data_IF_246783101448
#
_entry.id   IF_246783101448
#
_cell.length_a   1.000
_cell.length_b   1.000
_cell.length_c   1.000
_cell.angle_alpha   90.00
_cell.angle_beta   90.00
_cell.angle_gamma   90.00
#
_symmetry.space_group_name_H-M   'P 1'
#
loop_
_entity.id
_entity.type
_entity.pdbx_description
1 polymer ?
#
# COMPACT_ATOMS: atom_id res chain seq x y z
N UNK A 1 -8.88 -19.37 -0.88
CA UNK A 1 -9.75 -18.58 -1.16
C UNK A 1 -11.31 -19.13 -0.61
N UNK A 2 -11.26 -18.02 0.45
CA UNK A 2 -12.51 -17.68 1.07
C UNK A 2 -12.85 -16.09 1.56
N UNK A 3 -13.97 -15.96 1.21
CA UNK A 3 -14.38 -14.44 1.48
C UNK A 3 -16.06 -14.78 1.56
N UNK A 4 -16.17 -14.25 3.02
CA UNK A 4 -17.63 -14.17 3.47
C UNK A 4 -18.59 -13.06 3.08
N UNK A 5 -19.61 -13.29 2.22
CA UNK A 5 -20.99 -12.32 2.16
C UNK A 5 -21.25 -11.31 3.13
N UNK A 6 -22.12 -10.19 2.19
CA UNK A 6 -22.87 -9.53 3.46
C UNK A 6 -23.47 -8.41 1.70
N UNK A 7 -24.45 -8.78 1.30
CA UNK A 7 -25.35 -7.26 0.73
C UNK A 7 -26.34 -7.42 1.44
N UNK A 8 -26.94 -6.08 0.84
CA UNK A 8 -27.41 -5.04 1.72
C UNK A 8 -29.30 -5.81 2.24
N UNK A 9 -30.17 -5.22 3.30
CA UNK A 9 -31.00 -5.02 3.05
C UNK A 9 -31.82 -3.62 3.56
N UNK A 10 -32.23 -2.62 2.06
CA UNK A 10 -33.13 -1.50 2.69
C UNK A 10 -34.76 -1.75 3.21
N UNK A 11 -35.20 -1.26 3.72
CA UNK A 11 -36.53 -1.41 3.98
C UNK A 11 -37.26 -0.22 5.13
N UNK A 12 -37.89 1.22 4.26
CA UNK A 12 -38.75 1.52 4.79
C UNK A 12 -39.66 1.85 6.20
N UNK A 13 -40.05 3.66 5.77
CA UNK A 13 -40.13 4.26 7.08
C UNK A 13 -41.58 3.73 7.64
N UNK A 14 -42.07 3.85 8.93
CA UNK A 14 -42.94 3.69 9.42
C UNK A 14 -43.31 4.70 10.34
N UNK A 15 -44.02 6.06 10.83
CA UNK A 15 -44.23 7.04 11.68
C UNK A 15 -45.10 6.27 12.87
N UNK A 16 -44.90 7.07 14.12
CA UNK A 16 -45.47 7.22 15.60
C UNK A 16 -46.11 6.32 16.77
N UNK A 17 -45.43 6.43 17.43
CA UNK A 17 -46.35 6.58 19.40
C UNK A 17 -45.79 7.43 20.16
N UNK A 18 -46.75 7.90 20.75
CA UNK A 18 -46.82 8.98 21.93
C UNK A 18 -47.05 8.24 23.44
N UNK A 19 -46.12 8.77 24.24
CA UNK A 19 -46.13 8.21 25.65
C UNK A 19 -47.48 8.73 26.49
N UNK A 20 -48.51 8.67 26.69
CA UNK A 20 -49.50 9.00 27.99
C UNK A 20 -48.59 9.54 29.12
N UNK A 21 -49.73 10.94 29.70
CA UNK A 21 -48.85 11.61 30.54
C UNK A 21 -49.38 11.20 31.59
N UNK A 22 -48.74 11.58 32.58
CA UNK A 22 -48.86 11.65 34.15
C UNK A 22 -48.86 13.03 35.06
N UNK A 23 -49.31 13.54 35.76
CA UNK A 23 -49.38 15.00 36.37
C UNK A 23 -48.63 14.73 37.54
N UNK A 24 -48.52 15.81 38.41
CA UNK A 24 -47.71 16.11 39.19
C UNK A 24 -47.62 16.65 40.60
N UNK A 25 -46.24 16.84 41.03
CA UNK A 25 -46.02 17.42 42.43
C UNK A 25 -45.32 16.35 43.81
N UNK A 26 -44.26 16.54 43.43
CA UNK A 26 -43.75 16.54 45.73
C UNK A 26 -42.62 16.89 44.90
N UNK A 27 -42.75 17.98 45.80
CA UNK A 27 -41.11 18.83 46.59
C UNK A 27 -40.24 18.08 47.19
N UNK A 28 -39.04 17.96 46.81
CA UNK A 28 -38.07 17.54 47.87
C UNK A 28 -36.73 18.69 47.39
N UNK A 29 -36.14 19.33 48.72
CA UNK A 29 -35.10 19.55 48.07
C UNK A 29 -33.79 19.29 47.81
N UNK A 30 -32.80 20.16 47.36
CA UNK A 30 -31.68 19.43 46.60
C UNK A 30 -30.56 19.27 47.50
N UNK A 31 -30.33 17.74 47.45
CA UNK A 31 -28.96 17.48 48.47
C UNK A 31 -27.93 17.97 47.29
N UNK A 32 -26.55 18.05 47.70
CA UNK A 32 -25.57 18.55 46.65
C UNK A 32 -24.92 17.62 45.74
N UNK A 33 -24.59 18.10 44.84
CA UNK A 33 -24.41 16.82 43.38
C UNK A 33 -22.95 17.08 44.22
N UNK A 34 -23.04 15.79 44.27
CA UNK A 34 -21.12 15.46 44.48
C UNK A 34 -20.59 15.51 43.15
N UNK A 35 -19.89 16.61 42.84
CA UNK A 35 -19.13 16.90 41.24
C UNK A 35 -18.05 15.95 41.45
N UNK A 36 -18.31 14.72 40.66
CA UNK A 36 -17.71 13.32 39.93
C UNK A 36 -17.96 13.25 39.05
N UNK A 37 -17.36 14.53 38.03
CA UNK A 37 -17.24 14.26 36.76
C UNK A 37 -16.48 13.33 36.55
N UNK A 38 -16.92 12.24 35.78
CA UNK A 38 -16.04 11.45 35.31
C UNK A 38 -15.12 12.05 34.22
N UNK A 39 -13.98 11.37 33.95
CA UNK A 39 -12.94 11.92 33.36
C UNK A 39 -13.22 12.26 31.92
N UNK A 40 -13.46 13.52 31.64
CA UNK A 40 -14.34 14.47 30.29
C UNK A 40 -13.53 13.19 29.09
N UNK A 41 -14.63 12.76 28.53
CA UNK A 41 -14.26 12.03 27.20
C UNK A 41 -13.56 12.98 26.14
N UNK A 42 -12.21 13.20 26.14
CA UNK A 42 -11.73 14.04 25.50
C UNK A 42 -11.95 13.53 23.83
N UNK A 43 -12.59 13.68 23.08
CA UNK A 43 -12.58 13.65 21.70
C UNK A 43 -11.81 14.14 20.66
N UNK A 44 -10.87 13.37 20.15
CA UNK A 44 -9.55 14.34 19.55
C UNK A 44 -9.94 14.53 18.15
N UNK A 45 -9.20 16.12 18.16
CA UNK A 45 -10.30 16.85 16.43
C UNK A 45 -9.03 16.00 15.45
N UNK A 46 -10.51 15.67 14.94
CA UNK A 46 -10.05 14.44 13.15
C UNK A 46 -9.65 15.80 12.51
N UNK A 47 -8.27 15.68 11.69
CA UNK A 47 -8.10 16.96 10.75
C UNK A 47 -8.26 16.12 9.06
N UNK A 48 -9.39 16.62 8.11
CA UNK A 48 -9.40 15.58 7.37
C UNK A 48 -8.21 15.93 5.90
N UNK A 49 -7.94 14.86 5.23
CA UNK A 49 -7.08 14.79 3.73
C UNK A 49 -8.39 15.62 2.70
N UNK A 50 -7.86 16.32 2.19
CA UNK A 50 -8.23 16.61 0.75
C UNK A 50 -7.15 15.93 -0.02
N UNK A 51 -8.49 15.20 -1.16
CA UNK A 51 -8.33 14.08 -2.14
C UNK A 51 -7.89 14.88 -3.42
N UNK A 52 -6.46 14.52 -4.33
CA UNK A 52 -5.91 15.11 -5.47
C UNK A 52 -5.97 13.65 -6.43
N UNK A 53 -6.63 13.48 -7.22
CA UNK A 53 -6.19 12.79 -8.60
C UNK A 53 -5.18 13.33 -9.59
N UNK A 54 -4.61 12.69 -9.89
CA UNK A 54 -3.23 12.96 -10.61
C UNK A 54 -3.19 12.30 -12.02
N UNK A 55 -3.60 11.17 -11.76
CA UNK A 55 -3.97 9.88 -12.29
C UNK A 55 -4.37 8.77 -12.26
N UNK A 56 -4.67 7.61 -13.18
CA UNK A 56 -5.76 6.36 -13.03
C UNK A 56 -4.77 5.54 -12.00
N UNK A 57 -5.39 5.22 -10.35
CA UNK A 57 -4.43 4.68 -9.00
C UNK A 57 -3.56 6.25 -8.80
N UNK A 58 -3.37 6.79 -9.31
CA UNK A 58 -2.23 8.03 -8.45
C UNK A 58 -3.07 8.92 -7.93
N UNK A 59 -3.07 8.57 -6.54
CA UNK A 59 -3.88 10.04 -6.15
C UNK A 59 -3.14 10.34 -4.93
N UNK A 60 -2.70 12.29 -4.49
CA UNK A 60 -2.38 12.80 -3.47
C UNK A 60 -3.12 12.91 -2.50
N UNK A 61 -2.92 12.71 -0.93
CA UNK A 61 -3.43 13.39 0.13
C UNK A 61 -3.08 14.06 0.82
N UNK A 62 -3.54 15.17 0.95
CA UNK A 62 -3.17 16.98 0.92
C UNK A 62 -4.08 16.73 2.48
N UNK A 63 -2.95 17.83 3.54
CA UNK A 63 -4.17 18.10 4.71
C UNK A 63 -4.05 19.49 4.16
N UNK A 64 -5.61 20.21 4.95
CA UNK A 64 -5.66 21.55 4.57
C UNK A 64 -5.27 22.96 5.50
N UNK A 65 -3.71 22.29 6.27
CA UNK A 65 -2.85 23.32 6.87
C UNK A 65 -1.81 23.51 5.87
N UNK A 66 -1.46 22.12 5.28
CA UNK A 66 -0.19 22.28 4.82
C UNK A 66 0.53 20.69 5.11
N UNK A 67 1.42 20.20 4.43
CA UNK A 67 1.93 19.04 4.67
C UNK A 67 3.15 18.62 5.59
N UNK A 68 3.19 20.02 6.57
CA UNK A 68 3.95 19.98 7.84
C UNK A 68 2.65 20.22 8.70
N UNK A 69 3.09 18.98 9.26
CA UNK A 69 2.44 18.86 10.75
C UNK A 69 2.87 19.26 12.14
N UNK A 70 2.55 20.34 13.38
CA UNK A 70 2.53 20.14 14.08
C UNK A 70 2.06 19.07 14.93
N UNK A 71 2.90 18.23 16.19
CA UNK A 71 2.24 17.38 16.56
C UNK A 71 2.45 17.69 17.83
N UNK A 72 1.64 18.61 19.02
CA UNK A 72 1.81 18.68 19.96
C UNK A 72 1.85 17.88 21.45
N UNK A 73 2.47 18.27 22.09
CA UNK A 73 3.05 17.14 23.47
C UNK A 73 1.96 16.67 24.19
N UNK A 74 0.94 17.13 24.13
CA UNK A 74 -0.39 16.94 25.28
C UNK A 74 -1.33 16.66 24.45
N UNK A 75 -1.21 16.15 23.62
CA UNK A 75 -2.42 15.71 22.73
C UNK A 75 -1.96 14.49 20.90
N UNK A 76 -2.27 13.58 21.06
CA UNK A 76 -2.27 12.92 19.46
C UNK A 76 -3.28 14.07 18.45
N UNK A 77 -2.25 14.23 17.23
CA UNK A 77 -2.65 14.22 15.89
C UNK A 77 -3.50 13.50 15.08
N UNK A 78 -4.60 13.28 14.96
CA UNK A 78 -5.33 12.27 13.82
C UNK A 78 -5.50 12.75 12.72
N UNK A 79 -5.45 12.09 11.46
CA UNK A 79 -5.78 12.60 10.31
C UNK A 79 -6.80 11.19 9.58
N UNK A 80 -7.21 11.32 9.22
CA UNK A 80 -8.29 10.97 8.09
C UNK A 80 -8.08 10.94 6.76
N UNK A 81 -8.07 9.36 5.95
CA UNK A 81 -7.71 9.30 4.57
C UNK A 81 -8.64 8.45 3.85
N UNK A 82 -9.47 8.50 3.27
CA UNK A 82 -10.89 8.20 2.41
C UNK A 82 -10.42 7.98 1.46
N UNK A 83 -10.14 5.74 1.32
CA UNK A 83 -9.76 5.33 0.05
C UNK A 83 -11.64 4.80 -0.52
N UNK A 84 -11.55 5.12 -2.09
CA UNK A 84 -12.42 5.23 -2.59
C UNK A 84 -12.89 3.42 -3.29
N UNK A 85 -13.77 2.79 -2.86
CA UNK A 85 -14.15 1.30 -3.39
C UNK A 85 -13.97 1.25 -5.01
N UNK A 86 -13.57 0.27 -5.25
CA UNK A 86 -13.35 -0.39 -6.42
C UNK A 86 -12.03 0.28 -7.46
N UNK A 87 -11.92 1.56 -6.91
CA UNK A 87 -10.57 2.73 -7.84
C UNK A 87 -9.43 2.42 -6.73
N UNK A 88 -9.35 2.83 -5.74
CA UNK A 88 -8.44 2.65 -4.35
C UNK A 88 -7.96 1.92 -3.85
N UNK A 89 -8.23 0.83 -3.98
CA UNK A 89 -8.17 -0.86 -3.30
C UNK A 89 -7.42 -1.62 -4.71
N UNK A 90 -6.97 -0.96 -5.52
CA UNK A 90 -6.17 -1.80 -6.94
C UNK A 90 -4.64 -0.97 -7.09
N UNK A 91 -4.52 -0.36 -6.01
CA UNK A 91 -3.00 0.14 -5.81
C UNK A 91 -2.46 -0.06 -4.70
N UNK A 92 -1.70 0.80 -4.26
CA UNK A 92 -0.49 0.53 -2.87
C UNK A 92 -0.55 2.57 -2.36
N UNK A 93 -1.22 1.84 -1.00
CA UNK A 93 -1.11 3.04 -0.54
C UNK A 93 0.40 3.47 0.18
N UNK A 94 0.89 4.46 0.07
CA UNK A 94 2.42 5.24 0.46
C UNK A 94 1.86 6.29 1.91
N UNK A 95 3.09 5.75 2.90
CA UNK A 95 2.47 6.91 3.74
C UNK A 95 4.38 7.06 4.35
N UNK A 96 4.50 8.18 3.93
CA UNK A 96 5.60 8.61 4.63
C UNK A 96 5.48 10.29 5.47
N UNK A 97 6.68 9.75 6.73
CA UNK A 97 6.94 10.28 8.09
C UNK A 97 7.64 10.83 8.28
N UNK A 98 8.19 12.19 7.63
CA UNK A 98 9.31 12.73 7.86
C UNK A 98 9.70 13.92 9.40
N UNK A 99 10.50 13.87 10.40
CA UNK A 99 10.76 14.87 10.87
C UNK A 99 11.47 15.79 11.24
N UNK A 100 10.70 16.86 11.22
CA UNK A 100 12.15 18.00 11.01
C UNK A 100 12.81 18.05 12.40
N UNK A 101 13.91 17.58 12.11
CA UNK A 101 15.15 17.77 13.63
C UNK A 101 15.53 18.96 13.76
N UNK A 102 15.41 20.16 13.12
CA UNK A 102 15.45 21.48 13.45
C UNK A 102 14.83 21.98 14.42
N UNK A 103 13.29 21.40 14.09
CA UNK A 103 12.18 21.62 15.19
C UNK A 103 12.35 21.03 16.94
N UNK A 104 13.39 20.30 16.91
CA UNK A 104 13.39 19.66 18.26
C UNK A 104 13.97 20.37 19.45
N UNK A 105 14.78 21.21 19.05
CA UNK A 105 15.74 22.05 19.83
C UNK A 105 16.78 21.31 20.89
N UNK A 106 17.35 20.40 20.20
CA UNK A 106 18.06 19.59 20.82
C UNK A 106 17.55 18.09 21.84
N UNK A 107 16.30 18.04 21.86
CA UNK A 107 15.63 17.23 22.67
C UNK A 107 15.84 16.01 21.80
N UNK A 108 15.77 14.78 22.62
CA UNK A 108 15.65 14.04 22.07
C UNK A 108 14.01 12.91 21.87
N UNK A 109 13.35 13.53 21.18
CA UNK A 109 12.08 13.24 21.04
C UNK A 109 11.88 11.94 19.89
N UNK A 110 10.87 11.36 20.25
CA UNK A 110 10.89 10.13 18.97
C UNK A 110 8.95 10.43 18.58
N UNK A 111 8.52 10.32 17.57
CA UNK A 111 7.28 10.20 16.90
C UNK A 111 7.02 9.28 16.54
N UNK A 112 5.45 8.93 17.17
CA UNK A 112 5.33 7.39 16.43
C UNK A 112 3.95 7.64 15.59
N UNK A 113 3.53 7.27 14.94
CA UNK A 113 2.43 6.86 14.24
C UNK A 113 1.95 5.48 13.94
N UNK A 114 0.40 5.19 14.61
CA UNK A 114 -0.59 4.48 14.69
C UNK A 114 -1.27 4.92 13.29
N UNK A 115 -1.14 3.69 12.32
CA UNK A 115 -2.19 3.84 11.24
C UNK A 115 -2.94 2.40 11.34
N UNK A 116 -4.84 2.77 11.41
CA UNK A 116 -5.62 1.65 11.19
C UNK A 116 -6.47 1.85 10.47
N UNK A 117 -7.54 0.77 10.48
CA UNK A 117 -8.50 0.88 9.61
C UNK A 117 -10.02 1.47 10.00
N UNK A 118 -10.12 1.77 9.62
CA UNK A 118 -11.94 2.15 10.50
C UNK A 118 -11.97 2.98 11.85
N UNK A 119 -10.67 2.89 12.55
CA UNK A 119 -11.13 3.22 14.12
C UNK A 119 -9.58 3.80 14.13
N UNK A 120 -9.44 5.38 14.76
CA UNK A 120 -8.36 6.10 15.02
C UNK A 120 -7.92 5.60 16.80
N UNK A 121 -6.91 4.49 16.24
CA UNK A 121 -5.91 3.83 17.53
C UNK A 121 -5.36 5.38 18.19
N UNK A 122 -5.17 5.33 19.31
CA UNK A 122 -4.32 5.77 20.45
C UNK A 122 -3.80 5.33 21.42
N UNK A 123 -2.40 4.46 21.38
CA UNK A 123 -1.81 3.93 22.40
C UNK A 123 -1.87 5.48 23.60
N UNK A 124 -2.64 4.69 24.85
CA UNK A 124 -3.10 5.51 26.01
C UNK A 124 -2.60 5.10 27.21
N UNK A 125 -1.06 4.39 26.99
CA UNK A 125 -0.44 3.42 28.39
C UNK A 125 0.94 4.27 28.05
N UNK A 126 1.37 4.73 28.58
CA UNK A 126 2.80 5.44 28.80
C UNK A 126 4.09 4.81 28.70
N UNK A 127 3.53 3.31 28.65
CA UNK A 127 4.72 1.87 28.98
C UNK A 127 4.91 1.30 28.36
N UNK A 128 4.03 0.94 26.77
CA UNK A 128 4.88 0.80 25.35
C UNK A 128 3.78 1.24 24.22
N UNK A 129 4.39 1.83 23.18
CA UNK A 129 3.81 2.47 21.93
C UNK A 129 3.50 1.02 21.17
N UNK A 130 2.09 0.15 21.46
CA UNK A 130 1.70 -0.55 20.74
C UNK A 130 0.80 0.20 19.54
N UNK A 131 0.61 -0.08 18.30
CA UNK A 131 -1.07 0.25 17.73
C UNK A 131 -1.75 -1.30 17.59
N UNK A 132 -1.96 -1.69 18.63
CA UNK A 132 -2.74 -2.90 18.75
C UNK A 132 -3.46 -3.00 19.69
N UNK A 133 -4.95 -3.45 19.93
CA UNK A 133 -5.93 -3.72 21.22
C UNK A 133 -6.40 -5.17 21.16
N UNK A 134 -6.91 -5.42 21.68
CA UNK A 134 -7.49 -7.02 22.25
C UNK A 134 -7.95 -7.54 20.90
N UNK A 135 -8.71 -7.07 19.87
CA UNK A 135 -9.46 -6.98 18.64
C UNK A 135 -8.78 -6.38 17.57
N UNK A 136 -8.10 -5.28 17.50
CA UNK A 136 -7.21 -4.79 16.26
C UNK A 136 -5.88 -4.50 15.97
N UNK A 137 -5.06 -4.64 14.89
CA UNK A 137 -3.63 -4.32 15.03
C UNK A 137 -3.41 -3.79 13.87
N UNK A 138 -2.93 -2.57 13.86
CA UNK A 138 -2.43 -1.36 13.26
C UNK A 138 -0.71 -1.48 13.08
N UNK A 139 -0.64 -0.44 11.57
CA UNK A 139 0.74 -0.71 11.21
C UNK A 139 1.48 0.40 12.49
N UNK A 140 2.81 0.06 12.57
CA UNK A 140 3.23 1.54 13.48
C UNK A 140 4.33 2.07 12.40
N UNK A 141 4.55 3.29 12.76
CA UNK A 141 5.65 3.75 12.26
C UNK A 141 6.30 4.65 13.04
N UNK A 142 7.79 4.67 13.32
CA UNK A 142 8.47 5.59 14.27
C UNK A 142 9.49 6.51 13.18
N UNK A 143 9.59 7.90 14.13
CA UNK A 143 10.35 8.45 13.83
C UNK A 143 11.10 9.20 14.93
N UNK A 144 12.45 9.79 14.73
CA UNK A 144 13.55 9.82 15.78
C UNK A 144 14.98 10.93 14.57
N UNK A 145 15.17 12.06 15.49
CA UNK A 145 16.27 12.31 15.47
C UNK A 145 17.69 11.59 14.33
N UNK A 146 17.34 10.76 14.65
CA UNK A 146 19.10 9.29 14.18
C UNK A 146 18.06 9.03 12.53
N UNK A 147 17.11 8.35 12.68
CA UNK A 147 16.01 8.18 11.64
C UNK A 147 14.91 9.06 11.56
N UNK A 148 14.98 10.37 10.70
CA UNK A 148 14.27 11.10 10.75
C UNK A 148 13.43 10.60 9.54
N UNK A 149 13.22 9.49 8.84
CA UNK A 149 12.21 9.32 7.83
C UNK A 149 11.61 7.61 7.83
N UNK A 150 10.38 7.73 8.36
CA UNK A 150 9.81 6.13 7.92
C UNK A 150 8.99 6.10 6.89
N UNK A 151 8.69 4.93 6.22
CA UNK A 151 7.88 5.24 4.96
C UNK A 151 7.01 3.65 5.36
N UNK A 152 5.67 3.56 5.50
CA UNK A 152 5.20 2.61 5.29
C UNK A 152 4.00 2.61 3.56
N UNK A 153 4.19 1.27 3.18
CA UNK A 153 3.47 0.63 2.31
C UNK A 153 3.14 -0.80 2.74
N UNK A 154 1.60 -0.37 1.80
CA UNK A 154 0.30 -1.27 1.96
C UNK A 154 0.02 -1.42 0.50
N UNK A 155 -0.17 -2.56 0.18
CA UNK A 155 -0.46 -3.26 -1.50
C UNK A 155 -1.35 -3.23 -0.79
N UNK A 156 -2.62 -3.50 -2.13
CA UNK A 156 -4.04 -3.32 -2.47
C UNK A 156 -5.06 -3.28 -1.16
N UNK A 157 -4.80 -1.83 -0.57
CA UNK A 157 -5.41 -1.31 0.59
C UNK A 157 -7.14 -1.68 1.07
N UNK A 158 -7.46 -1.96 1.80
CA UNK A 158 -9.28 -1.97 2.08
C UNK A 158 -9.52 -0.67 2.21
N UNK A 159 -10.96 -0.47 1.01
CA UNK A 159 -11.57 0.56 1.19
C UNK A 159 -11.86 1.25 1.97
N UNK A 160 -12.38 2.47 2.78
CA UNK A 160 -12.94 2.81 3.63
C UNK A 160 -11.64 3.94 4.35
N UNK A 161 -12.26 4.31 5.31
CA UNK A 161 -11.33 5.74 6.72
C UNK A 161 -10.65 4.89 6.85
N UNK A 162 -9.13 5.14 6.60
CA UNK A 162 -7.94 5.25 7.32
C UNK A 162 -7.38 6.08 8.00
N UNK A 163 -7.14 5.53 9.47
CA UNK A 163 -6.54 6.84 10.42
C UNK A 163 -5.47 6.55 10.80
N UNK A 164 -4.81 8.00 10.79
CA UNK A 164 -3.26 8.10 10.93
C UNK A 164 -3.22 8.59 12.45
N UNK A 165 -2.70 8.28 13.82
CA UNK A 165 -2.55 8.84 14.92
C UNK A 165 -1.20 9.09 14.90
N UNK A 166 -1.13 10.52 15.27
CA UNK A 166 0.57 10.86 15.61
C UNK A 166 0.73 11.42 17.03
N UNK A 167 1.66 11.13 17.77
CA UNK A 167 1.68 11.28 18.97
C UNK A 167 3.45 11.65 19.44
N UNK A 168 3.91 12.44 19.21
CA UNK A 168 5.21 12.79 20.53
C UNK A 168 5.78 12.00 21.66
N UNK A 169 6.76 11.51 22.13
CA UNK A 169 7.23 11.16 23.18
C UNK A 169 8.90 11.31 23.27
N UNK A 170 9.28 11.96 24.35
CA UNK A 170 10.02 12.23 25.18
C UNK A 170 11.11 11.26 25.93
N UNK A 171 12.08 11.39 25.95
CA UNK A 171 12.70 11.03 26.94
C UNK A 171 13.27 9.08 26.79
N UNK A 172 13.78 8.39 27.08
CA UNK A 172 13.82 6.59 27.39
C UNK A 172 12.77 5.99 27.86
N UNK A 173 11.78 6.53 29.00
CA UNK A 173 11.14 6.00 29.63
C UNK A 173 9.63 6.66 28.62
N UNK A 174 9.77 6.73 27.83
CA UNK A 174 7.97 7.59 26.58
C UNK A 174 7.16 8.24 27.25
N UNK A 175 7.61 8.99 28.18
CA UNK A 175 6.69 9.79 28.69
C UNK A 175 6.11 11.38 27.79
N UNK A 176 5.27 11.81 28.12
CA UNK A 176 5.03 13.16 26.74
C UNK A 176 5.92 14.08 27.18
N UNK A 177 5.96 14.78 26.29
CA UNK A 177 6.89 15.60 26.13
C UNK A 177 6.08 16.75 26.79
N UNK A 178 6.96 18.19 27.26
CA UNK A 178 5.96 19.08 28.04
C UNK A 178 5.81 20.60 27.04
N UNK A 179 7.17 20.95 26.53
CA UNK A 179 7.54 22.18 26.22
C UNK A 179 8.16 21.64 24.60
N UNK A 180 7.74 20.87 23.95
CA UNK A 180 8.79 20.48 22.25
C UNK A 180 7.48 20.11 21.76
N UNK A 181 7.44 20.99 20.54
CA UNK A 181 6.23 20.91 19.22
C UNK A 181 7.98 19.95 18.39
N UNK A 182 6.98 18.71 17.73
CA UNK A 182 7.21 18.01 16.90
C UNK A 182 6.93 18.57 15.15
N UNK A 183 7.73 18.82 14.97
CA UNK A 183 7.36 18.82 13.56
C UNK A 183 7.58 18.03 12.02
N UNK A 184 6.29 17.72 11.97
CA UNK A 184 5.99 15.93 11.13
C UNK A 184 5.77 16.41 9.59
N UNK A 185 6.35 16.27 8.46
CA UNK A 185 6.01 16.27 7.12
C UNK A 185 5.38 15.15 7.13
N UNK A 186 4.02 15.17 6.53
CA UNK A 186 2.92 14.12 5.99
C UNK A 186 3.05 13.83 5.00
N UNK A 187 3.11 12.76 4.10
CA UNK A 187 2.94 12.72 2.70
C UNK A 187 2.16 11.24 2.80
N UNK A 188 0.93 11.33 1.77
CA UNK A 188 0.01 9.98 2.17
C UNK A 188 -0.53 10.25 0.29
N UNK A 189 -0.06 8.98 -0.43
CA UNK A 189 -0.52 8.64 -1.51
C UNK A 189 -0.56 7.58 -2.54
N UNK A 190 -1.78 6.97 -3.07
CA UNK A 190 -1.66 6.08 -3.92
C UNK A 190 -0.73 5.85 -4.91
N UNK A 191 0.02 4.85 -5.45
CA UNK A 191 0.49 4.51 -6.50
C UNK A 191 0.38 3.75 -6.96
N UNK A 192 0.21 3.04 -8.21
CA UNK A 192 -0.82 1.97 -8.82
C UNK A 192 0.44 0.51 -8.81
N UNK A 193 1.42 0.61 -8.99
CA UNK A 193 2.63 -0.15 -7.90
C UNK A 193 3.87 0.05 -7.35
N UNK A 194 4.20 -0.88 -6.47
CA UNK A 194 5.47 -0.24 -5.28
C UNK A 194 6.69 -0.56 -5.63
N UNK A 195 7.23 0.63 -5.93
CA UNK A 195 8.41 1.11 -6.63
C UNK A 195 8.60 1.02 -8.01
N UNK A 196 7.51 0.96 -9.52
CA UNK A 196 7.32 0.39 -10.09
C UNK A 196 7.54 -0.75 -10.81
N UNK A 197 7.85 -1.79 -10.27
CA UNK A 197 8.50 -2.98 -10.02
C UNK A 197 9.89 -3.55 -10.41
N UNK A 198 10.46 -2.12 -10.00
CA UNK A 198 11.98 -2.37 -9.81
C UNK A 198 12.58 -2.70 -11.57
N UNK A 199 13.72 -3.35 -11.58
CA UNK A 199 13.91 -3.60 -13.45
C UNK A 199 13.67 -5.25 -13.62
N UNK A 200 12.75 -5.98 -12.55
CA UNK A 200 12.52 -7.29 -13.18
C UNK A 200 11.38 -7.26 -13.46
N UNK A 201 10.96 -6.17 -13.04
CA UNK A 201 9.12 -6.51 -13.59
C UNK A 201 8.76 -4.93 -14.20
N UNK A 202 7.23 -5.23 -14.84
CA UNK A 202 6.69 -4.10 -15.35
C UNK A 202 5.54 -4.15 -14.69
N UNK A 203 4.96 -2.40 -13.98
CA UNK A 203 3.81 -2.53 -13.69
C UNK A 203 2.69 -2.33 -14.83
N UNK A 204 1.69 -2.99 -14.66
CA UNK A 204 0.56 -3.58 -15.50
C UNK A 204 -1.02 -3.46 -14.66
N UNK A 205 -1.52 -2.77 -15.44
CA UNK A 205 -3.13 -2.56 -14.81
C UNK A 205 -3.81 -3.43 -15.63
N UNK A 206 -4.30 -4.54 -14.86
CA UNK A 206 -5.06 -5.90 -14.69
C UNK A 206 -6.24 -5.35 -14.51
N UNK A 207 -7.21 -6.22 -15.13
CA UNK A 207 -8.89 -6.39 -15.42
C UNK A 207 -9.49 -7.94 -14.61
N UNK A 208 -9.62 -7.62 -13.83
CA UNK A 208 -10.23 -9.13 -13.69
C UNK A 208 -11.69 -9.14 -13.18
N UNK A 209 -12.73 -9.65 -14.04
CA UNK A 209 -14.30 -9.17 -14.34
C UNK A 209 -14.61 -7.47 -14.12
N UNK A 210 -15.04 -6.91 -13.33
CA UNK A 210 -15.69 -5.09 -12.74
C UNK A 210 -14.38 -5.14 -12.38
N UNK A 211 -13.31 -5.64 -11.50
CA UNK A 211 -12.37 -4.52 -10.94
C UNK A 211 -10.87 -4.41 -11.44
N UNK A 212 -10.36 -3.28 -11.58
CA UNK A 212 -9.36 -2.44 -12.17
C UNK A 212 -8.54 -2.79 -11.06
N UNK A 213 -7.24 -2.79 -11.21
CA UNK A 213 -6.00 -3.36 -10.56
C UNK A 213 -4.38 -3.06 -11.01
N UNK A 214 -3.61 -2.16 -10.37
CA UNK A 214 -2.63 -2.29 -11.08
C UNK A 214 -1.29 -3.30 -10.35
N UNK A 215 -0.64 -4.47 -10.75
CA UNK A 215 -0.09 -5.36 -10.17
C UNK A 215 1.41 -5.43 -11.41
N UNK A 216 2.50 -5.81 -10.20
CA UNK A 216 3.79 -5.94 -10.89
C UNK A 216 3.37 -7.10 -11.81
N UNK A 217 3.86 -7.56 -13.53
CA UNK A 217 4.74 -8.41 -13.61
C UNK A 217 5.99 -8.85 -13.51
N UNK A 218 6.44 -9.86 -12.73
CA UNK A 218 7.85 -10.10 -12.74
C UNK A 218 8.19 -10.98 -13.80
N UNK A 219 9.66 -10.92 -14.35
CA UNK A 219 10.55 -11.72 -15.47
C UNK A 219 11.22 -12.59 -14.88
N UNK A 220 11.74 -13.63 -15.83
CA UNK A 220 12.50 -14.63 -15.45
C UNK A 220 12.62 -15.47 -14.34
N UNK A 221 11.48 -15.42 -13.88
CA UNK A 221 11.36 -16.33 -12.22
C UNK A 221 11.00 -15.48 -10.82
N UNK A 222 11.58 -14.46 -11.32
CA UNK A 222 11.23 -13.43 -9.83
C UNK A 222 9.67 -13.50 -9.10
N UNK A 223 10.01 -12.96 -7.87
CA UNK A 223 8.68 -13.23 -7.28
C UNK A 223 8.22 -12.08 -6.32
N UNK A 224 7.23 -11.94 -5.67
CA UNK A 224 6.86 -11.12 -4.22
C UNK A 224 6.31 -9.75 -5.49
N UNK A 225 5.27 -8.74 -4.80
CA UNK A 225 5.01 -7.71 -4.99
C UNK A 225 5.28 -6.55 -5.94
N UNK A 226 6.58 -6.65 -5.59
CA UNK A 226 7.57 -5.73 -6.36
C UNK A 226 8.45 -6.24 -7.21
N UNK A 227 8.66 -7.92 -7.48
CA UNK A 227 9.99 -8.52 -7.90
C UNK A 227 10.96 -8.71 -7.49
N UNK A 228 11.35 -8.78 -6.01
CA UNK A 228 12.28 -8.17 -5.86
C UNK A 228 12.83 -9.09 -4.99
N UNK A 229 11.89 -10.91 -4.81
CA UNK A 229 12.26 -11.60 -4.42
C UNK A 229 13.09 -12.63 -5.57
N UNK A 230 14.25 -13.27 -5.13
CA UNK A 230 14.96 -14.10 -6.00
C UNK A 230 15.21 -15.59 -5.38
N UNK A 231 13.98 -16.61 -4.71
CA UNK A 231 14.23 -17.40 -4.53
C UNK A 231 13.84 -18.44 -5.68
N UNK A 232 12.91 -17.94 -6.98
CA UNK A 232 12.99 -19.00 -7.98
C UNK A 232 13.53 -18.12 -9.23
N UNK A 233 14.43 -16.93 -9.41
CA UNK A 233 14.86 -16.41 -10.20
C UNK A 233 15.89 -17.33 -11.35
N UNK A 234 15.51 -17.08 -12.28
CA UNK A 234 16.67 -18.28 -13.09
C UNK A 234 17.91 -17.14 -13.36
N UNK A 235 19.27 -17.81 -13.10
CA UNK A 235 20.41 -17.41 -13.16
C UNK A 235 20.57 -16.99 -14.31
N UNK A 236 21.63 -15.74 -14.69
CA UNK A 236 22.04 -15.55 -16.07
C UNK A 236 22.37 -16.30 -16.38
N UNK A 237 23.38 -17.38 -16.03
CA UNK A 237 23.74 -18.20 -16.67
C UNK A 237 22.90 -19.18 -17.28
N UNK A 238 21.70 -19.37 -16.48
CA UNK A 238 20.64 -20.54 -17.55
C UNK A 238 20.73 -20.21 -18.59
N UNK A 239 20.40 -18.80 -18.57
CA UNK A 239 19.59 -17.57 -19.83
C UNK A 239 20.40 -17.77 -20.69
N UNK A 240 21.66 -17.62 -20.35
CA UNK A 240 22.70 -16.94 -20.88
C UNK A 240 23.02 -18.49 -22.57
N UNK A 241 22.95 -19.93 -21.31
CA UNK A 241 23.24 -21.36 -21.60
C UNK A 241 21.84 -21.72 -22.86
N UNK A 242 20.80 -21.35 -22.35
CA UNK A 242 19.69 -21.46 -23.25
C UNK A 242 19.52 -20.63 -24.41
N UNK A 243 19.84 -19.53 -24.31
CA UNK A 243 20.69 -18.77 -25.90
C UNK A 243 21.43 -19.15 -26.79
N UNK A 244 22.52 -19.41 -26.07
CA UNK A 244 23.50 -20.18 -26.33
C UNK A 244 23.25 -21.47 -27.69
N UNK A 245 22.54 -22.28 -27.11
CA UNK A 245 22.58 -23.63 -27.16
C UNK A 245 21.17 -23.44 -28.47
N UNK A 246 20.55 -22.57 -28.43
CA UNK A 246 19.46 -22.49 -29.55
C UNK A 246 19.76 -21.43 -30.79
N UNK A 247 20.58 -20.29 -30.24
CA UNK A 247 21.93 -20.14 -31.08
C UNK A 247 23.07 -21.54 -32.22
N UNK A 248 23.51 -22.37 -31.23
CA UNK A 248 23.82 -22.96 -31.86
C UNK A 248 23.23 -24.36 -32.27
N UNK A 249 22.18 -24.41 -32.32
CA UNK A 249 21.14 -25.69 -33.06
C UNK A 249 20.46 -24.07 -34.28
N UNK A 250 20.28 -23.49 -34.48
CA UNK A 250 20.32 -22.79 -35.56
C UNK A 250 21.29 -22.84 -36.65
N UNK A 251 23.02 -22.53 -36.15
CA UNK A 251 24.19 -23.08 -36.98
C UNK A 251 24.44 -24.37 -37.57
N UNK A 252 23.99 -25.19 -36.96
CA UNK A 252 23.81 -26.67 -37.33
C UNK A 252 22.88 -26.35 -38.62
N UNK A 253 21.71 -26.35 -38.56
CA UNK A 253 20.65 -26.13 -39.97
C UNK A 253 21.33 -26.04 -41.16
N UNK A 254 22.97 -24.83 -41.03
CA UNK A 254 23.57 -24.39 -42.20
C UNK A 254 23.80 -25.54 -42.98
N UNK A 255 24.54 -26.38 -42.44
CA UNK A 255 25.15 -27.80 -43.40
C UNK A 255 24.38 -27.98 -44.17
N UNK A 256 23.24 -28.62 -43.66
CA UNK A 256 22.16 -29.25 -44.59
C UNK A 256 21.67 -28.45 -45.42
N UNK A 257 21.32 -27.64 -45.08
CA UNK A 257 20.88 -26.65 -46.21
C UNK A 257 21.56 -26.01 -47.32
N UNK A 258 23.08 -25.96 -46.96
CA UNK A 258 24.16 -26.02 -47.90
C UNK A 258 24.33 -26.88 -48.90
N UNK A 259 23.91 -27.67 -48.58
CA UNK A 259 24.60 -29.35 -49.18
C UNK A 259 22.76 -29.58 -50.09
N UNK A 260 21.96 -29.72 -49.49
CA UNK A 260 20.72 -29.34 -50.07
C UNK A 260 20.55 -28.71 -51.67
N UNK A 261 20.87 -27.11 -50.88
CA UNK A 261 20.75 -26.47 -52.11
C UNK A 261 21.51 -26.62 -53.44
N UNK A 262 22.84 -26.96 -52.87
CA UNK A 262 24.10 -27.19 -53.77
C UNK A 262 23.40 -28.96 -54.79
N UNK A 263 23.15 -29.78 -54.38
CA UNK A 263 22.20 -30.83 -54.43
C UNK A 263 21.00 -30.58 -55.57
N UNK A 264 20.39 -29.65 -55.43
CA UNK A 264 19.09 -29.16 -56.08
C UNK A 264 17.86 -29.56 -55.54
N UNK A 265 18.09 -30.28 -54.75
CA UNK A 265 16.54 -30.84 -53.84
C UNK A 265 16.09 -29.28 -52.82
N UNK A 266 15.55 -29.06 -53.65
CA UNK A 266 14.65 -27.47 -53.59
C UNK A 266 13.42 -27.62 -52.68
N UNK A 267 12.64 -28.95 -52.37
CA UNK A 267 11.58 -29.28 -51.37
C UNK A 267 12.98 -29.59 -49.80
N UNK A 268 13.72 -30.29 -49.53
CA UNK A 268 14.34 -30.20 -48.41
C UNK A 268 15.28 -29.01 -48.31
N UNK A 269 15.80 -28.54 -48.72
CA UNK A 269 16.62 -27.22 -48.89
C UNK A 269 15.48 -25.97 -48.23
N UNK A 270 13.86 -26.18 -48.73
CA UNK A 270 12.89 -25.02 -48.26
C UNK A 270 11.97 -25.64 -46.85
N UNK A 271 12.46 -27.30 -46.60
CA UNK A 271 11.86 -27.35 -45.09
C UNK A 271 13.12 -27.04 -44.35
N UNK A 272 14.43 -27.33 -44.50
CA UNK A 272 15.46 -26.65 -43.88
C UNK A 272 15.16 -25.22 -43.05
N UNK A 273 15.26 -24.60 -44.46
CA UNK A 273 15.18 -22.74 -44.46
C UNK A 273 13.95 -22.58 -43.28
N UNK A 274 12.97 -23.00 -43.74
CA UNK A 274 11.60 -22.60 -42.84
C UNK A 274 11.87 -23.08 -41.32
N UNK A 275 12.18 -24.36 -41.00
CA UNK A 275 13.16 -24.78 -39.83
C UNK A 275 13.65 -23.51 -39.04
N UNK A 276 14.99 -23.64 -39.65
CA UNK A 276 15.67 -22.62 -39.20
C UNK A 276 15.00 -21.24 -39.26
N UNK A 277 14.24 -20.80 -39.62
CA UNK A 277 13.19 -19.02 -39.81
C UNK A 277 12.38 -19.46 -38.55
N UNK A 278 11.43 -20.13 -38.76
CA UNK A 278 11.05 -20.25 -37.35
C UNK A 278 11.26 -20.15 -35.39
N UNK A 279 12.44 -21.10 -35.80
CA UNK A 279 13.56 -20.97 -34.76
C UNK A 279 14.22 -20.06 -34.39
N UNK A 280 14.53 -18.78 -35.19
CA UNK A 280 15.16 -17.46 -35.09
C UNK A 280 13.71 -16.29 -34.84
N UNK A 281 12.57 -17.27 -35.44
CA UNK A 281 11.51 -16.16 -35.03
C UNK A 281 11.06 -16.50 -33.41
N UNK A 282 11.29 -17.54 -32.81
CA UNK A 282 10.93 -18.22 -31.31
C UNK A 282 12.28 -17.51 -30.89
N UNK A 283 13.48 -17.52 -31.22
CA UNK A 283 13.68 -16.94 -30.08
C UNK A 283 13.84 -15.11 -30.37
N UNK A 284 13.62 -14.58 -31.09
CA UNK A 284 12.97 -13.23 -31.19
C UNK A 284 11.52 -13.33 -29.60
N UNK A 285 10.75 -13.70 -30.41
CA UNK A 285 9.89 -13.60 -29.54
C UNK A 285 10.23 -14.51 -27.94
N UNK A 286 10.86 -15.16 -27.44
CA UNK A 286 11.51 -15.80 -26.20
C UNK A 286 12.67 -14.30 -26.16
N UNK A 287 13.33 -13.62 -26.36
CA UNK A 287 13.83 -12.40 -26.26
C UNK A 287 13.24 -10.94 -25.49
N UNK A 288 11.98 -11.25 -26.77
CA UNK A 288 10.69 -10.56 -26.18
C UNK A 288 9.86 -10.95 -25.27
N UNK A 289 9.50 -11.77 -24.96
CA UNK A 289 8.58 -12.92 -23.89
C UNK A 289 9.70 -12.58 -22.49
N UNK A 290 10.62 -12.74 -22.49
CA UNK A 290 11.73 -12.35 -21.80
C UNK A 290 11.10 -10.70 -20.98
N UNK A 291 10.68 -9.84 -22.03
CA UNK A 291 10.02 -8.48 -21.80
C UNK A 291 8.54 -8.92 -21.77
N UNK A 292 7.74 -9.92 -21.96
CA UNK A 292 6.28 -9.96 -22.51
C UNK A 292 5.70 -11.29 -22.65
N UNK A 293 6.28 -12.07 -21.57
CA UNK A 293 5.05 -13.32 -21.50
C UNK A 293 4.03 -13.59 -20.97
N UNK A 294 2.98 -12.86 -21.69
CA UNK A 294 1.27 -13.62 -21.53
C UNK A 294 0.41 -13.41 -22.80
N UNK A 295 1.09 -12.82 -24.08
CA UNK A 295 -0.23 -12.65 -24.65
C UNK A 295 -0.24 -13.89 -26.01
N UNK A 296 -0.21 -15.30 -25.30
CA UNK A 296 -0.36 -15.82 -26.05
C UNK A 296 -0.66 -17.62 -25.29
N UNK A 297 -1.85 -17.08 -24.53
CA UNK A 297 -3.13 -18.53 -23.90
C UNK A 297 -4.11 -17.42 -23.93
#
# INVERSE_FOLDING_TARGET
MNMPHSFGSAGGMVLGDSPPPTSPNSTKRPLPISSTMPATERCWPIRPTLRNELDTFSVHFYIFFGPNVSVPPDRPAVFVINLLPVLDSGGVLNLELRLNVSSLCGENVTVFGCLNHEVPLTSGDNASVTCETESLAGFLLSVNATASLSRLRIPYPQTGSWYLSLRSLCATEFEPCTNVTAEVYLRAYLSPCINDCGIYGQCKLLRTNNYLYAACECKAGWNGWGCTDNAEAFSYGFQLLSTLLLCLSNVMFVPPVAIAVRSHYLLEAAVYIFTMFFSTVSTSDILMATGSLNSWW
#
